data_IF_971464764011
#
_entry.id   IF_971464764011
#
_cell.length_a   1.000
_cell.length_b   1.000
_cell.length_c   1.000
_cell.angle_alpha   90.00
_cell.angle_beta   90.00
_cell.angle_gamma   90.00
#
_symmetry.space_group_name_H-M   'P 1'
#
loop_
_entity.id
_entity.type
_entity.pdbx_description
1 polymer ?
#
# COMPACT_ATOMS: atom_id res chain seq x y z
N UNK A 1 -16.57 8.52 -4.94
CA UNK A 1 -17.11 6.91 -4.27
C UNK A 1 -16.01 6.07 -5.49
N UNK A 2 -15.49 6.31 -6.50
CA UNK A 2 -14.85 5.71 -7.38
C UNK A 2 -13.19 5.35 -6.15
N UNK A 3 -12.70 6.50 -6.10
CA UNK A 3 -11.36 6.28 -5.14
C UNK A 3 -11.57 5.91 -3.83
N UNK A 4 -12.21 5.93 -3.28
CA UNK A 4 -12.88 5.36 -1.96
C UNK A 4 -12.74 3.75 -2.07
N UNK A 5 -13.49 3.63 -3.14
CA UNK A 5 -13.65 2.03 -3.73
C UNK A 5 -12.44 1.28 -3.48
N UNK A 6 -11.72 2.66 -4.57
CA UNK A 6 -10.40 1.70 -4.79
C UNK A 6 -9.11 1.74 -3.74
N UNK A 7 -9.21 2.58 -3.14
CA UNK A 7 -8.19 2.44 -1.54
C UNK A 7 -9.08 1.34 -0.79
N UNK A 8 -9.55 1.28 -0.42
CA UNK A 8 -10.31 -0.24 0.22
C UNK A 8 -10.15 -1.43 -0.22
N UNK A 9 -9.32 -1.15 -1.91
CA UNK A 9 -9.53 -2.86 -2.76
C UNK A 9 -8.00 -2.70 -2.41
N UNK A 10 -7.03 -1.43 -2.36
CA UNK A 10 -5.66 -1.57 -1.93
C UNK A 10 -5.53 -1.89 -0.98
N UNK A 11 -5.98 -1.52 -0.23
CA UNK A 11 -5.99 -2.09 1.47
C UNK A 11 -6.50 -3.84 1.45
N UNK A 12 -7.62 -4.15 0.90
CA UNK A 12 -7.54 -6.01 0.77
C UNK A 12 -6.55 -6.50 0.13
N UNK A 13 -6.15 -5.75 -1.19
CA UNK A 13 -4.91 -6.69 -1.80
C UNK A 13 -3.45 -6.74 -0.46
N UNK A 14 -3.31 -5.63 -0.03
CA UNK A 14 -2.56 -5.49 1.10
C UNK A 14 -2.23 -6.52 1.91
N UNK A 15 -3.73 -6.94 2.48
CA UNK A 15 -3.64 -8.05 3.49
C UNK A 15 -3.42 -9.64 2.53
N UNK A 16 -3.89 -9.63 1.09
CA UNK A 16 -3.65 -10.59 0.54
C UNK A 16 -1.82 -11.16 0.60
N UNK A 17 -1.48 -9.99 0.39
CA UNK A 17 0.16 -10.05 0.33
C UNK A 17 1.00 -10.21 1.25
N UNK A 18 0.19 -9.86 2.90
CA UNK A 18 0.65 -10.47 4.25
C UNK A 18 0.20 -12.17 4.26
N UNK A 19 -0.23 -12.22 4.03
CA UNK A 19 -1.57 -13.78 3.98
C UNK A 19 -0.47 -14.31 3.40
N UNK A 20 0.01 -14.24 2.18
CA UNK A 20 0.68 -15.00 0.76
C UNK A 20 1.82 -14.85 0.88
N UNK A 21 2.27 -13.71 1.32
CA UNK A 21 4.40 -13.78 2.03
C UNK A 21 4.40 -14.77 3.15
N UNK A 22 3.51 -15.12 4.30
CA UNK A 22 4.06 -16.19 5.40
C UNK A 22 3.80 -17.13 4.33
N UNK A 23 2.47 -17.52 4.01
CA UNK A 23 2.47 -18.66 3.27
C UNK A 23 3.20 -19.49 2.35
N UNK A 24 3.91 -18.49 1.80
CA UNK A 24 4.92 -18.81 0.63
C UNK A 24 6.28 -18.94 1.25
N UNK A 25 6.60 -18.91 2.94
CA UNK A 25 7.84 -18.45 3.61
C UNK A 25 8.84 -17.46 2.91
N UNK A 26 8.58 -16.54 2.63
CA UNK A 26 9.23 -15.64 1.91
C UNK A 26 8.22 -14.31 2.87
N UNK A 27 8.42 -14.29 3.91
CA UNK A 27 7.78 -12.73 4.56
C UNK A 27 8.72 -11.61 4.07
N UNK A 28 7.16 -10.46 3.99
CA UNK A 28 8.22 -8.83 3.82
C UNK A 28 8.55 -8.85 5.04
N UNK A 29 9.69 -7.82 4.47
CA UNK A 29 10.61 -7.21 5.42
C UNK A 29 10.07 -6.55 6.91
N UNK A 30 8.66 -5.80 6.72
CA UNK A 30 7.83 -5.09 7.54
C UNK A 30 6.96 -6.09 8.55
N UNK A 31 6.74 -7.26 7.79
CA UNK A 31 6.33 -8.33 8.55
C UNK A 31 6.71 -9.07 9.85
N UNK A 32 7.90 -9.87 8.99
CA UNK A 32 8.65 -10.77 9.35
C UNK A 32 8.03 -12.14 9.51
N UNK A 33 9.33 -13.13 9.72
CA UNK A 33 9.12 -14.22 9.77
C UNK A 33 7.88 -14.86 11.05
N UNK A 34 7.13 -15.90 10.54
CA UNK A 34 6.27 -16.01 11.97
C UNK A 34 7.06 -16.54 13.30
N UNK A 35 7.82 -16.98 13.11
CA UNK A 35 8.60 -17.22 14.43
C UNK A 35 9.49 -15.77 14.88
N UNK A 36 9.80 -14.86 14.06
CA UNK A 36 10.29 -13.90 14.48
C UNK A 36 9.39 -12.54 14.07
N UNK A 37 8.22 -12.58 14.63
CA UNK A 37 7.61 -11.31 14.06
C UNK A 37 8.24 -9.62 13.92
N UNK A 38 8.10 -8.58 12.65
CA UNK A 38 8.28 -7.65 13.20
C UNK A 38 7.47 -7.01 15.10
N UNK A 39 8.20 -5.85 15.24
CA UNK A 39 7.40 -5.17 16.56
C UNK A 39 6.16 -4.18 15.62
N UNK A 40 4.74 -4.62 16.07
CA UNK A 40 3.88 -4.21 15.44
C UNK A 40 3.51 -2.74 15.22
N UNK A 41 4.26 -2.14 15.31
CA UNK A 41 4.27 -0.30 14.61
C UNK A 41 4.95 -0.77 13.49
N UNK A 42 6.21 -1.03 12.77
CA UNK A 42 6.69 -1.67 11.51
C UNK A 42 5.79 -2.67 10.82
N UNK A 43 5.17 -2.93 11.44
CA UNK A 43 3.95 -4.44 10.77
C UNK A 43 2.75 -3.74 10.34
N UNK A 44 2.69 -2.26 10.96
CA UNK A 44 1.18 -1.74 10.88
C UNK A 44 1.03 -0.42 9.32
N UNK A 45 3.09 -0.12 9.15
CA UNK A 45 2.99 0.75 8.28
C UNK A 45 2.56 0.73 6.89
N UNK A 46 2.87 -0.32 6.00
CA UNK A 46 1.99 0.07 4.92
C UNK A 46 0.60 -0.21 4.90
N UNK A 47 -0.07 -0.77 6.18
CA UNK A 47 -1.63 -0.84 6.10
C UNK A 47 -2.20 0.54 6.57
N UNK A 48 -1.04 1.31 7.78
CA UNK A 48 -1.13 3.07 7.81
C UNK A 48 -1.17 4.07 6.69
N UNK A 49 0.28 3.63 5.68
CA UNK A 49 -0.16 4.44 4.49
C UNK A 49 -1.56 3.93 3.89
N UNK A 50 -1.85 2.97 3.54
CA UNK A 50 -2.87 2.24 2.76
C UNK A 50 -4.11 3.22 3.47
N UNK A 51 -4.24 3.33 4.86
CA UNK A 51 -5.62 4.17 5.61
C UNK A 51 -5.21 5.71 5.55
N UNK A 52 -4.67 6.24 5.78
CA UNK A 52 -3.98 7.73 4.91
C UNK A 52 -4.71 7.93 3.79
N UNK A 53 -4.00 7.03 2.89
CA UNK A 53 -5.21 7.18 1.10
C UNK A 53 -6.31 7.47 1.12
N UNK A 54 -7.36 6.00 1.94
CA UNK A 54 -8.91 5.85 2.09
C UNK A 54 -9.49 7.54 2.66
N UNK A 55 -8.68 8.01 3.95
CA UNK A 55 -9.36 8.74 4.71
C UNK A 55 -8.67 10.11 3.78
N UNK A 56 -7.73 9.83 3.20
CA UNK A 56 -7.97 11.46 2.38
C UNK A 56 -8.51 11.38 1.22
N UNK A 57 -9.33 10.58 0.49
CA UNK A 57 -10.76 10.69 -0.17
C UNK A 57 -12.10 11.60 0.79
N UNK A 58 -12.38 11.66 1.73
CA UNK A 58 -13.17 12.74 2.40
C UNK A 58 -12.38 14.01 2.94
N UNK A 59 -11.18 14.51 2.07
CA UNK A 59 -10.73 15.31 2.22
C UNK A 59 -11.24 16.55 1.28
N UNK A 60 -10.70 17.76 1.31
CA UNK A 60 -10.56 18.82 0.32
C UNK A 60 -10.15 18.42 -0.44
N UNK A 61 -10.10 18.49 -2.17
CA UNK A 61 -9.46 18.09 -3.40
C UNK A 61 -8.04 18.41 -3.17
N UNK A 62 -7.42 19.68 -2.66
CA UNK A 62 -6.63 20.43 -3.06
C UNK A 62 -5.12 19.55 -1.92
N UNK A 63 -5.76 19.41 -1.02
CA UNK A 63 -5.22 18.18 -0.09
C UNK A 63 -5.17 16.90 -0.55
N UNK A 64 -5.91 16.48 -0.97
CA UNK A 64 -5.79 14.78 -1.40
C UNK A 64 -4.79 14.15 -2.42
N UNK A 65 -4.35 15.54 -3.37
CA UNK A 65 -3.71 15.03 -4.34
C UNK A 65 -2.09 14.61 -3.96
N UNK A 66 -2.06 15.83 -2.87
CA UNK A 66 -0.47 15.44 -2.40
C UNK A 66 -0.34 14.67 -1.05
N UNK A 67 -1.70 13.97 -0.39
CA UNK A 67 -1.31 12.92 0.33
C UNK A 67 -1.81 11.38 -0.56
N UNK A 68 -1.81 11.71 -1.56
CA UNK A 68 -2.40 10.57 -2.20
C UNK A 68 -0.78 10.48 -3.03
N UNK A 69 0.09 10.90 -3.07
CA UNK A 69 1.14 10.91 -4.17
C UNK A 69 2.21 10.60 -2.95
N UNK A 70 1.86 11.29 -1.41
CA UNK A 70 2.71 10.66 -0.67
C UNK A 70 2.74 9.37 0.18
N UNK A 71 1.46 8.94 -0.37
CA UNK A 71 1.36 7.63 -0.34
C UNK A 71 2.20 6.36 -0.71
N UNK A 72 1.41 7.06 -2.33
CA UNK A 72 2.14 6.37 -3.00
C UNK A 72 3.66 6.04 -3.17
N UNK A 73 4.22 7.06 -3.30
CA UNK A 73 5.87 7.28 -2.59
C UNK A 73 6.01 6.06 -1.27
N UNK A 74 5.56 6.36 -0.22
CA UNK A 74 5.68 5.41 1.14
C UNK A 74 5.43 4.28 0.77
N UNK A 75 4.30 3.51 -0.26
CA UNK A 75 4.06 2.09 -0.66
C UNK A 75 5.15 1.70 -1.52
N UNK A 76 5.93 2.36 -2.13
CA UNK A 76 6.89 2.05 -3.25
C UNK A 76 7.86 2.33 -2.24
N UNK A 77 8.49 3.12 -1.32
CA UNK A 77 9.44 2.77 -0.41
C UNK A 77 9.08 1.15 0.54
N UNK A 78 7.77 0.88 0.80
CA UNK A 78 7.88 -0.42 1.46
C UNK A 78 8.13 -1.32 0.50
N UNK A 79 7.84 -1.49 -0.79
CA UNK A 79 8.28 -2.41 -2.21
C UNK A 79 9.67 -2.55 -2.07
N UNK A 80 10.13 -1.36 -2.04
CA UNK A 80 12.23 -1.42 -2.14
C UNK A 80 12.87 -2.43 -1.16
N UNK A 81 12.14 -2.57 0.25
CA UNK A 81 12.82 -3.40 1.22
C UNK A 81 12.70 -4.55 0.94
N UNK A 82 11.53 -5.18 -0.34
CA UNK A 82 11.96 -6.49 -0.27
C UNK A 82 12.48 -7.18 -1.50
N UNK A 83 13.10 -6.15 -2.32
CA UNK A 83 13.65 -6.63 -3.83
C UNK A 83 14.78 -7.58 -3.73
N UNK A 84 15.61 -7.27 -2.93
CA UNK A 84 16.81 -8.26 -2.38
C UNK A 84 16.71 -10.25 -1.77
N UNK A 85 15.60 -9.63 -0.82
CA UNK A 85 15.20 -10.99 -0.03
C UNK A 85 14.15 -11.49 -0.64
N UNK A 86 12.31 -11.12 -0.94
CA UNK A 86 11.84 -11.34 -1.45
C UNK A 86 10.88 -10.79 -2.50
N UNK A 87 11.85 -10.95 -3.56
CA UNK A 87 12.10 -10.46 -5.12
C UNK A 87 10.03 -10.52 -5.85
N UNK A 88 9.34 -11.54 -5.74
CA UNK A 88 7.68 -12.09 -5.66
C UNK A 88 7.27 -11.15 -4.80
N UNK A 89 7.85 -10.89 -3.54
CA UNK A 89 7.08 -9.93 -2.29
C UNK A 89 6.83 -8.46 -3.27
N UNK A 90 7.93 -8.00 -3.42
CA UNK A 90 8.58 -6.74 -3.85
C UNK A 90 7.06 -6.10 -5.12
N UNK A 91 7.50 -7.31 -5.99
CA UNK A 91 6.46 -7.20 -7.54
C UNK A 91 4.93 -6.88 -6.93
N UNK A 92 4.78 -7.50 -6.39
CA UNK A 92 2.98 -7.37 -5.85
C UNK A 92 3.14 -5.83 -4.97
N UNK A 93 3.74 -5.65 -4.31
CA UNK A 93 3.71 -4.42 -3.67
C UNK A 93 4.19 -3.13 -4.77
N UNK A 94 4.75 -3.65 -5.87
CA UNK A 94 4.79 -2.50 -6.80
C UNK A 94 4.40 -2.16 -7.51
N UNK A 95 3.22 -3.41 -7.68
CA UNK A 95 1.71 -3.67 -8.37
C UNK A 95 0.69 -2.78 -7.87
N UNK A 96 0.47 -2.81 -6.74
CA UNK A 96 -0.11 -2.13 -5.69
C UNK A 96 -0.07 -0.60 -5.69
N UNK A 97 1.04 -0.44 -5.70
CA UNK A 97 1.37 1.08 -5.37
C UNK A 97 1.13 1.58 -6.88
N UNK A 98 1.14 1.06 -7.86
CA UNK A 98 1.03 1.36 -9.47
C UNK A 98 -0.03 1.51 -9.76
N UNK A 99 -1.19 0.89 -8.71
CA UNK A 99 -2.63 0.68 -9.09
C UNK A 99 -3.31 1.97 -8.45
N UNK A 100 -2.24 2.00 -6.76
CA UNK A 100 -2.94 3.32 -6.17
C UNK A 100 -2.18 4.64 -6.91
N UNK A 101 -0.92 5.05 -8.14
CA UNK A 101 -1.13 5.96 -8.69
C UNK A 101 -2.07 6.23 -9.72
N UNK A 102 -2.27 5.37 -10.25
CA UNK A 102 -3.38 5.34 -11.34
C UNK A 102 -4.55 6.09 -10.41
N UNK A 103 -4.80 5.26 -9.56
CA UNK A 103 -6.27 5.86 -8.45
C UNK A 103 -6.15 7.11 -8.59
N UNK A 104 -5.11 7.85 -8.05
CA UNK A 104 -4.38 9.05 -7.98
C UNK A 104 -5.18 10.18 -8.55
N UNK A 105 -4.57 9.47 -10.15
CA UNK A 105 -4.21 10.05 -11.59
C UNK A 105 -5.72 10.60 -11.84
N UNK A 106 -6.43 9.36 -11.56
CA UNK A 106 -7.83 9.15 -12.07
C UNK A 106 -8.59 10.09 -11.10
N UNK A 107 -8.29 10.12 -10.13
CA UNK A 107 -9.54 10.72 -8.74
C UNK A 107 -9.26 12.62 -9.30
N UNK A 108 -7.75 12.77 -9.86
CA UNK A 108 -7.45 14.42 -10.32
C UNK A 108 -8.23 14.07 -11.81
N UNK A 109 -7.89 13.62 -12.54
CA UNK A 109 -8.48 13.82 -14.19
C UNK A 109 -10.07 13.86 -13.88
N UNK A 110 -10.66 12.80 -13.33
CA UNK A 110 -12.47 13.43 -12.66
C UNK A 110 -12.51 14.53 -12.27
N UNK A 111 -13.15 15.55 -13.11
CA UNK A 111 -13.42 16.62 -13.64
C UNK A 111 -14.89 16.42 -13.38
N UNK A 112 -15.88 17.43 -12.61
CA UNK A 112 -16.76 17.37 -12.83
C UNK A 112 -17.30 18.37 -14.27
#
# INVERSE_FOLDING_TARGET
>A
MLASVSWVGILLCQVAVAISSRNIGKSAWWLGPESNPQFPLVWALPFAITVAGLVATQRPRRYTIFIHLGCVVALVGVAIGDVSNAPGVALLEFVLAGIALLVSLVSLASRP
#
